data_IF_458108308126
#
_entry.id   IF_458108308126
#
_cell.length_a   1.000
_cell.length_b   1.000
_cell.length_c   1.000
_cell.angle_alpha   90.00
_cell.angle_beta   90.00
_cell.angle_gamma   90.00
#
_symmetry.space_group_name_H-M   'P 1'
#
loop_
_entity.id
_entity.type
_entity.pdbx_description
1 polymer ?
#
# COMPACT_ATOMS: atom_id res chain seq x y z
N UNK A 1 13.47 13.67 13.12
CA UNK A 1 12.09 13.47 12.47
C UNK A 1 11.22 12.20 12.55
N UNK A 2 11.17 10.22 12.25
CA UNK A 2 10.58 10.34 12.11
C UNK A 2 9.32 10.26 13.69
N UNK A 3 9.61 10.38 14.59
CA UNK A 3 8.16 10.42 15.81
C UNK A 3 7.84 11.90 15.49
N UNK A 4 8.47 12.68 14.99
CA UNK A 4 8.33 14.17 14.86
C UNK A 4 7.15 14.31 13.54
N UNK A 5 7.48 13.42 12.91
CA UNK A 5 6.44 13.22 11.63
C UNK A 5 5.38 12.31 12.08
N UNK A 6 5.29 11.19 13.41
CA UNK A 6 3.84 10.75 13.53
C UNK A 6 3.25 11.62 14.47
N UNK A 7 3.51 12.33 15.57
CA UNK A 7 2.88 13.22 15.87
C UNK A 7 2.40 14.11 15.44
N UNK A 8 2.89 14.90 14.26
CA UNK A 8 2.52 15.63 13.54
C UNK A 8 1.24 15.11 12.89
N UNK A 9 1.02 14.21 12.06
CA UNK A 9 0.50 12.79 11.41
C UNK A 9 -1.36 12.62 12.53
N UNK A 10 -0.67 12.34 13.51
CA UNK A 10 -2.02 12.08 14.66
C UNK A 10 -2.92 13.26 15.37
N UNK A 11 -1.61 14.38 15.30
CA UNK A 11 -2.55 15.36 15.57
C UNK A 11 -3.73 16.39 14.47
N UNK A 12 -3.15 16.08 13.14
CA UNK A 12 -3.60 16.09 12.12
C UNK A 12 -5.23 15.53 11.55
N UNK A 13 -5.19 14.69 12.10
CA UNK A 13 -6.38 13.79 11.70
C UNK A 13 -7.18 13.87 13.28
N UNK A 14 -6.78 14.26 14.35
CA UNK A 14 -7.68 14.05 15.09
C UNK A 14 -9.45 14.57 15.09
N UNK A 15 -10.04 13.73 15.30
CA UNK A 15 -11.52 14.04 15.23
C UNK A 15 -11.86 13.90 14.52
N UNK A 16 -11.41 13.89 13.09
CA UNK A 16 -11.62 13.76 11.71
C UNK A 16 -12.30 11.88 10.81
N UNK A 17 -13.29 12.05 10.76
CA UNK A 17 -13.72 10.66 10.28
C UNK A 17 -12.94 10.66 8.47
N UNK A 18 -12.60 9.46 8.66
CA UNK A 18 -11.71 8.67 7.76
C UNK A 18 -12.50 9.06 5.98
N UNK A 19 -13.99 8.57 6.16
CA UNK A 19 -14.87 9.06 4.64
C UNK A 19 -15.20 10.09 4.49
N UNK A 20 -15.08 11.08 5.74
CA UNK A 20 -14.88 12.61 4.92
C UNK A 20 -14.11 12.90 3.67
N UNK A 21 -14.73 14.45 2.94
CA UNK A 21 -13.43 14.59 1.95
C UNK A 21 -12.77 15.90 2.46
N UNK A 22 -11.71 15.05 1.98
CA UNK A 22 -10.44 15.98 1.99
C UNK A 22 -9.65 16.75 0.46
N UNK A 23 -9.12 17.64 0.48
CA UNK A 23 -8.31 18.00 -0.37
C UNK A 23 -7.05 16.76 -0.52
N UNK A 24 -7.34 16.69 -2.15
CA UNK A 24 -6.01 15.93 -2.07
C UNK A 24 -5.29 16.23 -3.37
N UNK A 25 -4.01 16.36 -2.91
CA UNK A 25 -3.21 17.35 -4.29
C UNK A 25 -2.86 16.18 -5.07
N UNK A 26 -1.83 16.53 -6.37
CA UNK A 26 -1.90 15.56 -7.44
C UNK A 26 -0.69 14.50 -6.78
N UNK A 27 0.33 15.35 -5.96
CA UNK A 27 1.61 14.22 -5.09
C UNK A 27 0.43 13.03 -4.63
N UNK A 28 -0.07 13.52 -3.86
CA UNK A 28 -1.41 12.44 -3.01
C UNK A 28 -2.14 11.21 -3.73
N UNK A 29 -2.16 12.01 -4.96
CA UNK A 29 -3.53 11.22 -6.08
C UNK A 29 -2.55 10.49 -6.92
N UNK A 30 -1.30 10.42 -6.96
CA UNK A 30 -0.26 9.70 -7.51
C UNK A 30 0.37 8.70 -6.54
N UNK A 31 0.76 9.19 -5.15
CA UNK A 31 0.83 7.62 -4.61
C UNK A 31 -0.08 7.14 -3.99
N UNK A 32 -1.36 7.57 -4.71
CA UNK A 32 -2.84 6.26 -4.56
C UNK A 32 -2.29 5.72 -5.58
N UNK A 33 -2.28 5.76 -6.78
CA UNK A 33 -2.35 5.10 -8.00
C UNK A 33 -1.42 4.08 -7.99
N UNK A 34 -0.31 4.22 -7.66
CA UNK A 34 0.95 3.72 -7.66
C UNK A 34 0.58 2.41 -6.23
N UNK A 35 -0.59 2.84 -5.34
CA UNK A 35 -0.57 1.52 -4.73
C UNK A 35 -1.49 1.08 -5.46
N UNK A 36 -2.83 1.38 -5.98
CA UNK A 36 -3.70 0.73 -7.30
C UNK A 36 -2.46 -0.25 -8.09
N UNK A 37 -1.18 0.65 -8.23
CA UNK A 37 -0.81 -0.81 -9.47
C UNK A 37 0.22 -1.86 -8.84
N UNK A 38 0.44 -1.48 -7.74
CA UNK A 38 0.93 -2.70 -6.80
C UNK A 38 -0.23 -4.00 -6.10
N UNK A 39 -1.51 -3.42 -5.78
CA UNK A 39 -2.51 -3.93 -5.79
C UNK A 39 -2.95 -4.72 -7.10
N UNK A 40 -3.20 -4.19 -8.12
CA UNK A 40 -3.07 -4.57 -9.28
C UNK A 40 -2.21 -6.33 -9.84
N UNK A 41 -1.21 -6.01 -9.31
CA UNK A 41 -0.45 -7.29 -9.59
C UNK A 41 -0.54 -7.94 -8.63
N UNK A 42 -0.98 -8.30 -7.34
CA UNK A 42 -1.86 -9.03 -6.91
C UNK A 42 -3.01 -10.05 -7.61
N UNK A 43 -3.59 -9.24 -8.60
CA UNK A 43 -4.51 -9.95 -9.75
C UNK A 43 -3.97 -11.15 -10.25
N UNK A 44 -2.72 -10.42 -10.71
CA UNK A 44 -2.04 -10.59 -12.05
C UNK A 44 -0.88 -11.82 -11.77
N UNK A 45 -0.63 -11.92 -10.12
CA UNK A 45 -0.30 -12.97 -9.89
C UNK A 45 -0.29 -13.62 -8.71
N UNK A 46 -1.35 -14.53 -9.60
CA UNK A 46 -2.12 -15.38 -8.48
C UNK A 46 -1.60 -16.84 -7.77
N UNK A 47 -1.81 -16.83 -6.23
CA UNK A 47 -1.29 -18.06 -5.43
C UNK A 47 -1.12 -18.74 -6.54
N UNK A 48 0.06 -19.55 -6.23
CA UNK A 48 0.88 -21.15 -6.79
C UNK A 48 -0.10 -21.88 -5.97
N UNK A 49 -0.73 -23.52 -6.44
CA UNK A 49 -0.44 -24.67 -5.74
C UNK A 49 0.79 -24.92 -5.58
N UNK A 50 1.16 -25.16 -4.44
CA UNK A 50 2.08 -25.72 -3.77
C UNK A 50 1.85 -26.73 -2.21
N UNK A 51 3.09 -27.19 -2.20
CA UNK A 51 2.87 -28.36 -0.87
C UNK A 51 2.69 -27.52 0.09
N UNK A 52 4.04 -26.27 0.74
CA UNK A 52 4.09 -26.23 1.35
C UNK A 52 3.32 -25.23 2.29
N UNK A 53 3.09 -25.18 3.14
CA UNK A 53 1.79 -24.58 4.13
C UNK A 53 1.63 -23.39 4.67
N UNK A 54 2.89 -22.65 4.48
CA UNK A 54 2.63 -20.81 4.93
C UNK A 54 3.85 -20.57 3.68
N UNK A 55 3.56 -19.22 3.18
CA UNK A 55 3.74 -18.37 2.61
C UNK A 55 3.78 -18.70 1.35
N UNK A 56 3.13 -18.01 0.60
CA UNK A 56 3.00 -18.32 -0.61
C UNK A 56 4.28 -17.81 -1.54
N UNK A 57 4.57 -18.85 -2.61
CA UNK A 57 5.72 -18.56 -3.55
C UNK A 57 5.36 -17.25 -4.45
N UNK A 58 4.13 -17.19 -5.02
CA UNK A 58 3.87 -16.04 -5.61
C UNK A 58 4.17 -14.71 -5.05
N UNK A 59 3.99 -14.69 -3.54
CA UNK A 59 4.59 -13.21 -3.31
C UNK A 59 6.03 -12.76 -3.61
N UNK A 60 6.86 -13.71 -3.73
CA UNK A 60 8.09 -14.03 -4.43
C UNK A 60 8.25 -13.09 -5.90
N UNK A 61 7.33 -13.40 -6.62
CA UNK A 61 7.24 -13.00 -8.25
C UNK A 61 6.66 -11.40 -7.88
N UNK A 62 5.72 -11.28 -7.02
CA UNK A 62 5.18 -9.37 -6.92
C UNK A 62 6.34 -9.28 -6.66
N UNK A 63 7.02 -9.45 -5.36
CA UNK A 63 8.52 -8.83 -4.67
C UNK A 63 9.50 -8.61 -5.88
N UNK A 64 9.51 -9.80 -6.80
CA UNK A 64 10.95 -9.38 -7.84
C UNK A 64 10.19 -7.95 -8.92
N UNK A 65 9.05 -7.82 -8.94
CA UNK A 65 8.60 -6.96 -10.23
C UNK A 65 8.15 -5.72 -9.10
N UNK A 66 8.22 -5.42 -8.06
CA UNK A 66 8.34 -4.21 -7.29
C UNK A 66 9.81 -3.77 -7.41
N UNK A 67 10.90 -4.44 -7.29
CA UNK A 67 12.05 -4.23 -7.23
C UNK A 67 12.59 -4.24 -8.66
N UNK A 68 12.32 -4.41 -9.62
CA UNK A 68 12.41 -3.81 -11.27
C UNK A 68 12.09 -2.58 -11.54
#
# INVERSE_FOLDING_TARGET
EYLGFILAMNEAVHGKAANAVYPASDVILRTVAMLDTLDQWITEIPPTDQPQRFGNKSFKEWHSRLLE
#
